data_IF_283326739380
#
_entry.id   IF_283326739380
#
_cell.length_a   1.000
_cell.length_b   1.000
_cell.length_c   1.000
_cell.angle_alpha   90.00
_cell.angle_beta   90.00
_cell.angle_gamma   90.00
#
_symmetry.space_group_name_H-M   'P 1'
#
loop_
_entity.id
_entity.type
_entity.pdbx_description
1 polymer ?
#
# COMPACT_ATOMS: atom_id res chain seq x y z
N UNK A 1 -48.26 -22.16 3.81
CA UNK A 1 -46.57 -22.19 4.34
C UNK A 1 -45.91 -23.03 3.54
N UNK A 2 -44.89 -23.01 3.17
CA UNK A 2 -44.13 -23.65 1.72
C UNK A 2 -42.48 -23.76 2.56
N UNK A 3 -42.05 -24.91 2.64
CA UNK A 3 -41.42 -25.64 3.15
C UNK A 3 -40.18 -25.22 2.56
N UNK A 4 -39.37 -23.95 2.86
CA UNK A 4 -37.94 -23.68 2.22
C UNK A 4 -36.66 -24.56 2.48
N UNK A 5 -37.02 -26.09 1.50
CA UNK A 5 -35.90 -27.28 1.67
C UNK A 5 -34.54 -26.28 1.19
N UNK A 6 -33.79 -26.50 2.58
CA UNK A 6 -32.79 -26.00 2.44
C UNK A 6 -31.74 -27.14 1.72
N UNK A 7 -31.64 -26.57 0.26
CA UNK A 7 -31.00 -27.79 -0.76
C UNK A 7 -29.19 -27.34 -0.27
N UNK A 8 -28.80 -28.19 -0.11
CA UNK A 8 -27.24 -28.54 0.03
C UNK A 8 -26.49 -28.17 -1.02
N UNK A 9 -25.59 -27.13 -1.07
CA UNK A 9 -25.22 -26.81 -2.60
C UNK A 9 -23.92 -27.78 -2.61
N UNK A 10 -23.31 -28.14 -1.52
CA UNK A 10 -22.39 -29.16 -1.48
C UNK A 10 -22.54 -30.18 -2.47
N UNK A 11 -23.90 -30.73 -2.27
CA UNK A 11 -24.23 -32.12 -2.61
C UNK A 11 -24.99 -31.89 -4.08
N UNK A 12 -24.89 -30.94 -5.18
CA UNK A 12 -24.95 -29.86 -6.61
C UNK A 12 -23.46 -30.20 -7.15
N UNK A 13 -23.64 -31.12 -8.19
CA UNK A 13 -22.53 -30.52 -8.98
C UNK A 13 -22.73 -29.54 -9.93
N UNK A 14 -21.62 -28.55 -9.66
CA UNK A 14 -22.10 -26.65 -10.24
C UNK A 14 -21.56 -26.39 -11.22
N UNK A 15 -20.87 -27.59 -12.22
CA UNK A 15 -21.55 -27.89 -13.35
C UNK A 15 -22.46 -28.05 -14.17
N UNK A 16 -23.30 -28.51 -14.04
CA UNK A 16 -24.37 -28.85 -13.88
C UNK A 16 -25.03 -27.18 -14.40
N UNK A 17 -24.95 -26.36 -14.13
CA UNK A 17 -25.64 -24.84 -13.61
C UNK A 17 -24.78 -24.07 -14.86
N UNK A 18 -23.76 -24.19 -15.76
CA UNK A 18 -23.18 -24.29 -16.98
C UNK A 18 -23.99 -25.11 -18.41
N UNK A 19 -24.07 -26.36 -17.78
CA UNK A 19 -25.12 -27.19 -19.17
C UNK A 19 -26.49 -26.63 -18.88
N UNK A 20 -26.78 -26.22 -17.90
CA UNK A 20 -28.74 -25.68 -18.30
C UNK A 20 -28.30 -24.76 -18.56
N UNK A 21 -27.51 -23.70 -18.64
CA UNK A 21 -27.53 -22.31 -19.36
C UNK A 21 -27.07 -22.88 -21.20
N UNK A 22 -26.38 -23.54 -21.30
CA UNK A 22 -26.51 -23.77 -22.80
C UNK A 22 -27.56 -24.64 -23.31
N UNK A 23 -28.15 -25.25 -22.82
CA UNK A 23 -29.43 -25.94 -22.76
C UNK A 23 -30.74 -24.80 -23.08
N UNK A 24 -30.51 -23.94 -22.41
CA UNK A 24 -31.57 -22.83 -22.36
C UNK A 24 -31.27 -22.41 -23.40
N UNK A 25 -30.10 -21.65 -23.54
CA UNK A 25 -29.88 -20.62 -24.68
C UNK A 25 -30.27 -21.71 -26.07
N UNK A 26 -29.29 -23.04 -26.42
CA UNK A 26 -29.84 -23.45 -27.94
C UNK A 26 -30.73 -24.14 -27.91
N UNK A 27 -31.84 -24.42 -27.14
CA UNK A 27 -33.07 -25.53 -26.98
C UNK A 27 -32.41 -26.68 -27.87
N UNK A 28 -31.26 -27.31 -27.83
CA UNK A 28 -31.06 -28.07 -28.56
C UNK A 28 -29.73 -28.94 -27.92
N UNK A 29 -29.64 -30.24 -27.51
CA UNK A 29 -28.36 -30.92 -26.96
C UNK A 29 -27.16 -31.00 -27.72
N UNK A 30 -27.30 -31.19 -29.42
CA UNK A 30 -26.35 -31.22 -29.85
C UNK A 30 -25.53 -29.91 -30.25
N UNK A 31 -26.06 -28.33 -29.63
CA UNK A 31 -25.80 -27.21 -29.92
C UNK A 31 -25.01 -26.82 -28.73
N UNK A 32 -25.80 -27.02 -27.52
CA UNK A 32 -25.51 -26.95 -26.33
C UNK A 32 -24.24 -27.76 -26.50
N UNK A 33 -23.96 -29.15 -26.02
CA UNK A 33 -22.55 -29.61 -26.07
C UNK A 33 -21.15 -29.00 -26.58
N UNK A 34 -21.49 -28.70 -27.76
CA UNK A 34 -20.47 -27.94 -28.91
C UNK A 34 -20.38 -26.78 -27.89
N UNK A 35 -20.89 -25.67 -27.79
CA UNK A 35 -20.92 -24.82 -26.78
C UNK A 35 -20.23 -24.28 -25.49
N UNK A 36 -20.51 -25.64 -24.88
CA UNK A 36 -19.91 -25.93 -23.81
C UNK A 36 -18.46 -26.82 -23.63
N UNK A 37 -18.03 -27.37 -24.80
CA UNK A 37 -16.81 -28.53 -25.12
C UNK A 37 -16.92 -29.56 -24.90
N UNK A 38 -18.29 -30.44 -24.69
CA UNK A 38 -18.77 -31.33 -24.19
C UNK A 38 -19.66 -32.21 -25.06
N UNK A 39 -18.98 -33.96 -25.09
CA UNK A 39 -19.46 -34.95 -26.05
C UNK A 39 -20.85 -34.98 -26.01
N UNK A 40 -22.11 -34.82 -26.90
CA UNK A 40 -23.51 -34.92 -27.09
C UNK A 40 -24.12 -35.96 -25.92
N UNK A 41 -23.25 -37.05 -26.12
CA UNK A 41 -23.68 -38.23 -24.66
C UNK A 41 -23.42 -37.19 -23.55
N UNK A 42 -22.26 -36.91 -22.86
CA UNK A 42 -22.27 -36.38 -21.64
C UNK A 42 -23.36 -35.10 -21.47
N UNK A 43 -24.03 -34.63 -22.17
CA UNK A 43 -25.00 -33.12 -22.15
C UNK A 43 -26.19 -34.04 -22.19
N UNK A 44 -26.54 -34.87 -22.65
CA UNK A 44 -27.42 -35.83 -22.29
C UNK A 44 -27.50 -36.25 -20.93
N UNK A 45 -26.59 -36.93 -20.46
CA UNK A 45 -26.74 -37.27 -19.36
C UNK A 45 -26.79 -36.29 -18.22
N UNK A 46 -26.17 -35.01 -18.46
CA UNK A 46 -26.30 -33.61 -17.74
C UNK A 46 -27.92 -33.20 -17.40
N UNK A 47 -28.68 -33.41 -18.81
CA UNK A 47 -29.58 -33.02 -19.05
C UNK A 47 -30.52 -33.97 -17.67
N UNK A 48 -30.25 -34.90 -18.02
CA UNK A 48 -30.93 -35.66 -16.89
C UNK A 48 -30.85 -36.01 -15.46
N UNK A 49 -29.86 -35.85 -15.13
CA UNK A 49 -29.64 -34.93 -13.90
C UNK A 49 -30.28 -33.83 -13.58
N UNK A 50 -30.33 -32.45 -14.57
CA UNK A 50 -30.76 -31.59 -14.75
C UNK A 50 -32.37 -31.86 -13.93
N UNK A 51 -33.59 -32.45 -15.04
CA UNK A 51 -34.18 -33.00 -14.78
C UNK A 51 -34.66 -33.49 -13.45
N UNK A 52 -33.99 -34.22 -12.86
CA UNK A 52 -34.27 -34.90 -11.81
C UNK A 52 -34.10 -33.69 -10.92
N UNK A 53 -33.01 -32.93 -10.71
CA UNK A 53 -32.60 -32.44 -9.89
C UNK A 53 -33.92 -30.62 -9.56
N UNK A 54 -34.23 -30.48 -10.75
CA UNK A 54 -35.58 -29.74 -10.84
C UNK A 54 -36.74 -30.13 -10.91
N UNK A 55 -37.32 -31.51 -10.87
CA UNK A 55 -38.19 -32.36 -11.39
C UNK A 55 -39.17 -31.96 -12.42
N UNK A 56 -38.53 -31.26 -13.49
CA UNK A 56 -38.85 -30.94 -14.58
C UNK A 56 -38.21 -31.44 -16.25
N UNK A 57 -38.98 -31.62 -16.78
CA UNK A 57 -38.66 -32.17 -17.92
C UNK A 57 -37.38 -31.03 -18.86
N UNK A 58 -37.49 -29.51 -18.60
CA UNK A 58 -36.82 -28.69 -18.87
C UNK A 58 -36.58 -28.41 -20.31
N UNK A 59 -36.80 -29.39 -21.50
CA UNK A 59 -36.28 -29.75 -22.51
C UNK A 59 -37.81 -30.61 -23.23
N UNK A 60 -38.80 -30.20 -23.91
CA UNK A 60 -39.47 -31.12 -24.78
C UNK A 60 -39.72 -31.14 -25.99
N UNK A 61 -39.75 -32.31 -26.60
CA UNK A 61 -40.20 -32.25 -27.98
C UNK A 61 -41.06 -32.13 -28.77
N UNK A 62 -41.15 -30.95 -29.60
CA UNK A 62 -42.70 -30.96 -30.27
C UNK A 62 -42.34 -30.58 -31.72
N UNK A 63 -42.75 -31.98 -31.94
CA UNK A 63 -42.49 -32.00 -33.58
C UNK A 63 -41.18 -32.45 -33.71
N UNK A 64 -40.52 -31.33 -35.03
CA UNK A 64 -39.12 -31.70 -35.09
C UNK A 64 -38.15 -30.70 -34.26
N UNK A 65 -38.66 -29.95 -33.62
CA UNK A 65 -37.92 -29.33 -32.52
C UNK A 65 -37.66 -29.56 -30.96
N UNK A 66 -37.26 -29.25 -30.10
CA UNK A 66 -36.83 -29.18 -29.15
C UNK A 66 -37.07 -27.66 -28.34
N UNK A 67 -38.51 -27.82 -27.49
CA UNK A 67 -38.65 -26.22 -26.95
C UNK A 67 -38.45 -26.27 -25.22
N UNK A 68 -38.11 -25.39 -24.48
CA UNK A 68 -38.11 -25.02 -23.16
C UNK A 68 -39.55 -25.27 -22.38
N UNK A 69 -39.60 -25.65 -21.48
CA UNK A 69 -40.70 -25.58 -21.21
C UNK A 69 -40.91 -24.14 -20.30
N UNK A 70 -41.72 -23.82 -19.37
CA UNK A 70 -42.42 -23.11 -18.64
C UNK A 70 -41.22 -22.30 -17.33
N UNK A 71 -41.05 -23.61 -16.90
CA UNK A 71 -39.76 -23.86 -16.14
C UNK A 71 -38.70 -23.01 -16.17
N UNK A 72 -37.95 -23.66 -17.19
CA UNK A 72 -36.59 -23.59 -17.94
C UNK A 72 -37.05 -21.85 -17.93
N UNK A 73 -37.91 -21.77 -18.99
CA UNK A 73 -37.51 -20.23 -19.40
C UNK A 73 -37.26 -19.25 -18.29
N UNK A 74 -38.17 -19.78 -17.37
CA UNK A 74 -37.86 -18.84 -16.09
C UNK A 74 -37.32 -18.85 -15.27
N UNK A 75 -36.08 -19.61 -15.68
CA UNK A 75 -34.67 -19.96 -14.72
C UNK A 75 -33.52 -19.01 -15.51
N UNK A 76 -33.88 -18.57 -16.56
CA UNK A 76 -32.89 -18.38 -17.76
C UNK A 76 -31.96 -17.29 -17.38
N UNK A 77 -32.79 -16.20 -16.25
CA UNK A 77 -32.29 -14.78 -16.07
C UNK A 77 -31.56 -15.15 -14.60
N UNK A 78 -32.17 -15.42 -13.64
CA UNK A 78 -31.88 -15.88 -12.36
C UNK A 78 -29.96 -17.29 -13.04
N UNK A 79 -30.05 -17.86 -13.46
CA UNK A 79 -29.44 -18.65 -13.80
C UNK A 79 -28.07 -17.45 -14.44
N UNK A 80 -28.19 -16.71 -15.43
CA UNK A 80 -27.54 -16.00 -16.29
C UNK A 80 -26.80 -15.22 -14.81
N UNK A 81 -27.51 -14.49 -13.84
CA UNK A 81 -27.10 -13.79 -12.67
C UNK A 81 -25.90 -14.52 -12.18
N UNK A 82 -26.28 -15.65 -11.69
CA UNK A 82 -25.79 -16.54 -10.68
C UNK A 82 -24.61 -16.80 -11.74
N UNK A 83 -24.11 -17.38 -12.67
CA UNK A 83 -23.35 -17.83 -13.88
C UNK A 83 -21.95 -16.51 -13.55
N UNK A 84 -22.96 -15.46 -13.61
CA UNK A 84 -22.24 -13.82 -13.91
C UNK A 84 -21.29 -13.27 -12.41
N UNK A 85 -21.91 -13.80 -12.02
CA UNK A 85 -21.30 -13.98 -10.34
C UNK A 85 -20.69 -14.34 -10.17
N UNK A 86 -20.28 -15.70 -10.57
CA UNK A 86 -19.22 -16.67 -10.27
C UNK A 86 -18.02 -16.40 -10.93
N UNK A 87 -18.47 -16.30 -12.32
CA UNK A 87 -17.30 -15.52 -13.29
C UNK A 87 -16.77 -14.27 -12.86
N UNK A 88 -17.21 -13.33 -11.71
CA UNK A 88 -16.89 -12.67 -11.14
C UNK A 88 -15.68 -12.78 -10.21
N UNK A 89 -15.71 -14.32 -8.96
CA UNK A 89 -14.83 -14.30 -8.49
C UNK A 89 -13.44 -15.11 -9.27
N UNK A 90 -13.37 -15.56 -10.45
CA UNK A 90 -12.60 -15.93 -11.02
C UNK A 90 -12.10 -14.79 -11.83
N UNK A 91 -12.56 -13.77 -12.21
CA UNK A 91 -11.91 -12.39 -13.06
C UNK A 91 -10.69 -12.19 -11.68
N UNK A 92 -9.73 -11.82 -12.00
CA UNK A 92 -8.78 -11.12 -10.75
C UNK A 92 -9.29 -9.46 -10.84
N UNK A 93 -9.63 -9.36 -9.64
CA UNK A 93 -9.84 -7.77 -9.47
C UNK A 93 -8.97 -6.94 -10.29
N UNK A 94 -9.57 -6.25 -11.03
CA UNK A 94 -8.62 -5.32 -11.90
C UNK A 94 -8.95 -3.56 -10.65
N UNK A 95 -7.83 -3.56 -10.25
CA UNK A 95 -8.09 -2.10 -9.23
C UNK A 95 -8.14 -0.97 -10.31
N UNK A 96 -9.21 -0.39 -10.07
CA UNK A 96 -9.37 1.28 -11.08
C UNK A 96 -9.30 2.27 -10.14
N UNK A 97 -8.52 3.12 -10.20
CA UNK A 97 -7.76 4.01 -9.07
C UNK A 97 -9.50 4.91 -9.05
N UNK A 98 -9.73 5.69 -10.18
CA UNK A 98 -10.58 6.29 -10.56
C UNK A 98 -12.18 5.91 -9.87
N UNK A 99 -12.14 5.11 -9.82
CA UNK A 99 -13.46 4.36 -9.40
C UNK A 99 -13.61 3.59 -7.77
N UNK A 100 -12.01 3.85 -7.11
CA UNK A 100 -12.27 3.28 -5.54
C UNK A 100 -12.03 4.16 -4.94
N UNK A 101 -12.95 3.15 -3.51
CA UNK A 101 -13.41 4.21 -2.36
C UNK A 101 -12.56 3.33 -1.13
N UNK A 102 -11.50 2.80 -1.52
CA UNK A 102 -10.23 1.96 -0.87
C UNK A 102 -9.99 2.91 0.05
N UNK A 103 -9.54 2.20 1.86
CA UNK A 103 -8.99 3.40 2.23
C UNK A 103 -7.26 2.84 2.70
N UNK A 104 -6.11 3.82 2.70
CA UNK A 104 -4.99 3.24 2.64
C UNK A 104 -4.62 3.85 4.24
N UNK A 105 -3.59 2.91 5.07
CA UNK A 105 -2.98 3.82 5.83
C UNK A 105 -1.41 3.53 5.81
N UNK A 106 -0.46 4.13 5.63
CA UNK A 106 1.04 4.53 5.26
C UNK A 106 1.42 5.51 6.78
N UNK A 107 2.28 4.31 7.22
CA UNK A 107 2.88 4.74 8.21
C UNK A 107 4.25 4.90 8.23
N UNK A 108 4.80 6.37 8.44
CA UNK A 108 6.53 6.91 8.10
C UNK A 108 6.41 8.04 9.05
N UNK A 109 7.67 8.09 9.09
CA UNK A 109 8.79 9.49 10.09
C UNK A 109 7.77 10.84 9.24
N UNK A 110 7.85 12.00 10.36
CA UNK A 110 7.13 13.41 9.57
C UNK A 110 7.57 13.96 8.56
N UNK A 111 9.23 13.84 8.37
CA UNK A 111 10.21 14.09 7.43
C UNK A 111 9.95 13.57 6.17
N UNK A 112 9.69 12.36 6.50
CA UNK A 112 8.94 11.83 5.19
C UNK A 112 7.31 12.12 4.27
N UNK A 113 6.59 12.50 5.60
CA UNK A 113 5.44 12.78 5.55
C UNK A 113 5.46 14.32 4.64
N UNK A 114 6.46 14.96 5.50
CA UNK A 114 6.74 16.55 4.83
C UNK A 114 7.08 16.39 3.05
N UNK A 115 7.89 15.25 2.75
CA UNK A 115 8.39 15.27 1.62
C UNK A 115 7.82 14.84 0.71
N UNK A 116 6.53 13.63 0.83
CA UNK A 116 5.97 12.73 0.07
C UNK A 116 4.60 13.04 0.26
N UNK A 117 3.67 13.23 0.96
CA UNK A 117 2.21 13.65 1.23
C UNK A 117 1.77 14.44 0.51
N UNK A 118 2.28 16.16 0.34
CA UNK A 118 1.35 17.00 -0.43
C UNK A 118 1.92 16.73 -1.77
N UNK A 119 2.59 15.66 -2.54
CA UNK A 119 2.29 15.35 -3.86
C UNK A 119 1.66 14.01 -4.10
N UNK A 120 1.70 13.04 -3.19
CA UNK A 120 0.82 11.99 -2.65
C UNK A 120 -1.02 12.69 -2.78
N UNK A 121 -1.09 13.60 -1.87
CA UNK A 121 -2.97 13.97 -2.04
C UNK A 121 -2.90 14.44 -3.26
N UNK A 122 -1.90 15.58 -4.12
CA UNK A 122 -2.17 15.94 -5.76
C UNK A 122 -2.37 15.06 -6.56
N UNK A 123 -1.88 13.65 -6.46
CA UNK A 123 -2.11 12.62 -7.34
C UNK A 123 -3.34 11.84 -7.14
N UNK A 124 -3.57 11.96 -5.63
CA UNK A 124 -5.04 10.95 -5.55
C UNK A 124 -6.04 11.64 -5.90
N UNK A 125 -6.35 13.33 -5.55
CA UNK A 125 -7.56 14.19 -6.25
C UNK A 125 -7.65 13.77 -7.58
N UNK A 126 -6.74 13.61 -8.49
CA UNK A 126 -6.59 13.71 -9.79
C UNK A 126 -7.20 11.96 -10.05
N UNK A 127 -6.50 11.18 -9.67
CA UNK A 127 -6.20 9.90 -10.39
C UNK A 127 -7.47 8.80 -10.06
N UNK A 128 -7.40 9.48 -8.22
CA UNK A 128 -8.31 8.42 -7.67
C UNK A 128 -9.51 8.98 -6.83
N UNK A 129 -9.95 9.99 -6.83
CA UNK A 129 -10.64 10.95 -5.99
C UNK A 129 -11.68 9.95 -5.08
N UNK A 130 -11.75 9.17 -5.11
CA UNK A 130 -12.68 8.12 -4.20
C UNK A 130 -11.95 7.45 -3.04
N UNK A 131 -10.60 7.79 -3.45
CA UNK A 131 -9.53 6.80 -2.33
C UNK A 131 -9.00 7.75 -1.35
N UNK A 132 -9.27 7.09 0.26
CA UNK A 132 -8.71 7.95 1.18
C UNK A 132 -7.14 7.36 1.45
N UNK A 133 -6.44 8.56 2.28
CA UNK A 133 -5.29 7.77 2.64
C UNK A 133 -5.46 8.73 4.45
N UNK A 134 -4.95 8.02 5.35
CA UNK A 134 -4.53 7.72 6.35
C UNK A 134 -2.96 7.66 6.52
N UNK A 135 -2.29 8.61 7.04
CA UNK A 135 -1.01 8.49 7.26
C UNK A 135 -0.66 8.33 8.95
N UNK A 136 -0.32 7.41 9.01
CA UNK A 136 0.32 7.02 10.72
C UNK A 136 1.52 7.69 11.12
N UNK A 137 1.81 7.87 12.22
CA UNK A 137 3.14 8.32 12.68
C UNK A 137 3.98 7.06 13.04
N UNK A 138 4.93 7.11 12.57
CA UNK A 138 6.32 5.97 12.60
C UNK A 138 6.13 5.46 13.55
N UNK A 139 6.14 4.01 14.07
CA UNK A 139 6.62 3.50 15.34
C UNK A 139 8.01 2.40 14.96
N UNK A 140 8.21 2.09 15.87
CA UNK A 140 9.43 0.64 15.46
C UNK A 140 8.43 -0.51 15.26
N UNK A 141 8.74 -1.14 14.62
CA UNK A 141 8.13 -2.36 13.98
C UNK A 141 8.12 -3.64 15.19
N UNK A 142 9.28 -3.39 16.03
CA UNK A 142 9.50 -4.48 16.70
C UNK A 142 8.30 -3.78 18.40
N UNK A 143 7.92 -3.01 18.35
CA UNK A 143 6.82 -2.23 19.30
C UNK A 143 5.55 -2.52 18.56
N UNK A 144 5.47 -2.39 17.30
CA UNK A 144 3.77 -3.14 17.12
C UNK A 144 3.09 -4.40 17.51
N UNK A 145 1.84 -4.72 17.73
CA UNK A 145 1.31 -5.86 17.92
C UNK A 145 1.13 -6.13 16.05
N UNK A 146 1.15 -7.53 16.33
CA UNK A 146 0.75 -7.88 14.89
C UNK A 146 -0.33 -7.94 14.29
N UNK A 147 -1.14 -8.01 14.61
CA UNK A 147 -2.74 -7.19 14.08
C UNK A 147 -2.54 -5.56 13.89
N UNK A 148 -1.85 -5.07 14.17
CA UNK A 148 -1.62 -3.54 13.85
C UNK A 148 -0.90 -3.54 13.00
N UNK A 149 0.16 -4.11 12.73
CA UNK A 149 1.19 -4.21 11.78
C UNK A 149 0.59 -4.88 10.28
N UNK A 150 -0.57 -5.96 10.25
CA UNK A 150 -1.27 -6.31 9.37
C UNK A 150 -2.43 -5.11 8.72
N UNK A 151 -2.41 -4.09 9.65
CA UNK A 151 -3.72 -3.19 9.00
C UNK A 151 -2.68 -2.14 8.33
N UNK A 152 -1.45 -2.11 7.95
CA UNK A 152 -0.69 -1.13 7.39
C UNK A 152 -0.29 -1.52 6.17
N UNK A 153 -0.85 -0.74 5.30
CA UNK A 153 -0.73 -1.09 3.84
C UNK A 153 0.78 -0.94 3.68
N UNK A 154 1.34 0.27 3.80
CA UNK A 154 2.97 0.49 3.63
C UNK A 154 3.15 1.24 4.71
N UNK A 155 4.48 0.88 5.04
CA UNK A 155 5.73 1.57 5.75
C UNK A 155 7.07 2.02 5.26
N UNK A 156 7.12 3.33 5.54
CA UNK A 156 8.64 4.41 5.40
C UNK A 156 9.53 4.05 5.97
N UNK A 157 10.70 3.79 5.67
CA UNK A 157 11.63 3.94 7.02
C UNK A 157 12.68 3.58 6.69
N UNK A 158 13.41 4.01 7.04
CA UNK A 158 15.22 3.63 7.03
C UNK A 158 15.69 2.45 7.75
N UNK A 159 14.96 2.00 8.41
CA UNK A 159 15.55 0.46 9.09
C UNK A 159 15.97 -0.55 8.12
N UNK A 160 17.27 -0.73 8.13
CA UNK A 160 17.93 -2.30 7.76
C UNK A 160 18.19 -3.51 7.96
N UNK A 161 16.81 -3.58 9.21
CA UNK A 161 16.27 -5.46 10.08
C UNK A 161 15.53 -5.36 9.14
N UNK A 162 15.55 -6.86 8.46
CA UNK A 162 14.32 -7.38 7.83
C UNK A 162 12.99 -7.76 8.84
N UNK A 163 11.74 -7.11 8.60
CA UNK A 163 10.23 -7.16 9.25
C UNK A 163 9.99 -8.14 8.55
N UNK A 164 9.39 -9.41 9.93
CA UNK A 164 8.90 -10.68 9.09
C UNK A 164 7.25 -10.29 8.32
N UNK A 165 7.25 -10.84 7.63
CA UNK A 165 6.30 -10.95 6.55
C UNK A 165 5.90 -9.76 5.78
N UNK A 166 6.81 -9.00 5.71
CA UNK A 166 6.93 -7.33 4.74
C UNK A 166 8.47 -7.87 3.37
N UNK A 167 7.99 -7.35 2.49
CA UNK A 167 8.99 -7.01 1.65
C UNK A 167 9.66 -5.78 1.10
N UNK A 168 10.57 -5.08 1.01
CA UNK A 168 10.75 -4.01 0.92
C UNK A 168 11.42 -3.42 -0.63
N UNK A 169 11.32 -2.37 -0.68
CA UNK A 169 12.30 -1.61 -2.40
C UNK A 169 12.86 -0.28 -1.13
N UNK A 170 13.44 0.05 -2.16
CA UNK A 170 14.49 1.28 -1.56
C UNK A 170 14.15 2.56 -2.59
N UNK A 171 13.54 3.42 -1.83
CA UNK A 171 12.80 4.56 -2.21
C UNK A 171 14.37 5.82 -2.80
N UNK A 172 15.26 6.18 -1.93
CA UNK A 172 16.36 7.07 -2.17
C UNK A 172 17.14 6.91 -0.84
N UNK A 173 18.42 7.55 -1.59
CA UNK A 173 19.33 7.92 -0.35
C UNK A 173 19.45 9.24 0.27
N UNK A 174 19.69 8.84 1.83
CA UNK A 174 19.89 10.40 2.56
C UNK A 174 20.96 10.59 3.34
N UNK A 175 21.02 11.43 3.79
CA UNK A 175 22.25 11.72 4.51
C UNK A 175 21.97 12.39 5.71
N UNK A 176 22.19 12.44 7.47
CA UNK A 176 22.34 13.66 8.04
C UNK A 176 23.05 14.94 7.70
N UNK A 177 22.95 16.15 8.30
CA UNK A 177 22.81 17.52 8.36
C UNK A 177 23.29 17.99 9.56
N UNK A 178 24.19 19.14 9.96
CA UNK A 178 23.84 20.05 11.22
C UNK A 178 23.04 21.20 11.03
N UNK A 179 21.60 21.22 11.50
CA UNK A 179 21.11 22.42 11.66
C UNK A 179 21.02 23.74 12.75
N UNK A 180 21.04 24.65 12.50
CA UNK A 180 21.35 25.80 13.22
C UNK A 180 20.52 26.88 12.89
N UNK A 181 19.76 28.14 13.50
CA UNK A 181 19.63 29.33 12.98
C UNK A 181 20.46 29.85 12.20
N UNK A 182 19.96 30.92 11.61
CA UNK A 182 21.05 31.99 10.70
C UNK A 182 21.30 32.67 11.80
N UNK A 183 22.70 33.34 11.95
CA UNK A 183 23.02 34.36 12.90
C UNK A 183 23.31 33.68 14.36
N UNK A 184 23.12 32.37 14.15
CA UNK A 184 23.54 31.52 15.50
C UNK A 184 25.05 31.95 15.76
N UNK A 185 25.35 32.24 17.28
CA UNK A 185 26.95 32.33 17.75
C UNK A 185 28.07 31.75 17.75
N UNK A 186 27.80 30.35 17.11
CA UNK A 186 28.78 29.36 17.07
C UNK A 186 28.59 28.78 15.85
N UNK A 187 28.37 29.31 14.49
CA UNK A 187 27.79 29.52 13.16
C UNK A 187 28.95 28.72 12.67
N UNK A 188 30.39 29.23 12.70
CA UNK A 188 31.47 29.59 11.70
C UNK A 188 32.54 28.21 12.84
N UNK A 189 32.14 27.97 13.43
CA UNK A 189 32.79 27.04 14.52
C UNK A 189 32.20 25.42 13.88
N UNK A 190 31.01 25.45 14.20
CA UNK A 190 30.66 24.15 13.21
C UNK A 190 30.95 23.03 12.96
N UNK A 191 32.09 23.35 12.08
CA UNK A 191 32.94 22.32 11.20
C UNK A 191 33.70 22.08 12.39
N UNK A 192 33.92 22.43 13.52
CA UNK A 192 34.86 21.56 14.48
C UNK A 192 34.54 20.64 15.37
N UNK A 193 34.56 19.66 15.70
CA UNK A 193 34.45 18.92 16.11
C UNK A 193 33.95 19.05 17.31
N UNK A 194 34.83 19.42 18.37
CA UNK A 194 34.63 20.02 19.91
C UNK A 194 33.64 20.93 19.78
N UNK A 195 33.91 22.18 19.13
CA UNK A 195 32.66 22.97 18.75
C UNK A 195 31.16 22.58 18.74
N UNK A 196 31.06 21.69 17.86
CA UNK A 196 29.62 20.68 17.60
C UNK A 196 29.08 20.10 18.72
N UNK A 197 30.21 19.36 19.63
CA UNK A 197 29.66 18.37 20.66
C UNK A 197 29.59 19.29 21.96
N UNK A 198 30.45 20.42 22.02
CA UNK A 198 29.70 21.13 22.94
C UNK A 198 28.57 21.94 22.88
N UNK A 199 27.84 21.78 21.96
CA UNK A 199 26.58 22.68 21.78
C UNK A 199 25.88 21.88 21.99
N UNK A 200 24.69 22.72 22.29
CA UNK A 200 23.26 22.25 22.87
C UNK A 200 22.40 21.90 21.90
N UNK A 201 22.25 20.84 21.75
CA UNK A 201 21.66 19.98 21.11
C UNK A 201 20.04 19.08 21.38
N UNK A 202 18.92 19.48 20.38
CA UNK A 202 17.71 18.39 20.07
C UNK A 202 18.06 17.47 19.66
N UNK A 203 17.50 16.58 20.07
CA UNK A 203 17.29 15.06 19.86
C UNK A 203 16.28 14.58 19.39
N UNK A 204 15.85 13.82 18.42
CA UNK A 204 14.29 13.24 17.72
C UNK A 204 14.53 12.08 17.99
N UNK A 205 13.72 11.42 19.05
CA UNK A 205 13.22 10.18 19.21
C UNK A 205 11.98 9.86 19.38
N UNK A 206 11.70 9.02 18.14
CA UNK A 206 10.47 8.37 18.05
C UNK A 206 9.89 7.31 19.20
N UNK A 207 8.27 7.35 18.64
CA UNK A 207 7.73 6.25 19.62
C UNK A 207 8.53 4.64 19.29
N UNK A 208 8.73 3.87 20.97
CA UNK A 208 9.45 2.70 20.70
C UNK A 208 10.59 2.84 20.30
N UNK A 209 11.49 3.88 20.47
CA UNK A 209 12.74 4.18 20.17
C UNK A 209 13.78 4.47 21.70
N UNK A 210 14.64 4.24 21.78
CA UNK A 210 14.99 4.33 23.24
C UNK A 210 15.63 5.73 23.45
N UNK A 211 16.56 5.62 22.49
CA UNK A 211 17.37 7.30 22.06
C UNK A 211 17.60 7.64 20.52
N UNK A 212 18.00 8.53 20.66
CA UNK A 212 18.38 9.29 18.99
C UNK A 212 19.36 8.23 18.02
N UNK A 213 19.00 7.61 17.28
CA UNK A 213 19.91 6.97 16.20
C UNK A 213 21.48 7.56 16.23
N UNK A 214 21.63 9.05 16.14
CA UNK A 214 22.84 9.35 16.05
C UNK A 214 23.28 9.23 17.86
N UNK A 215 23.12 9.60 18.72
CA UNK A 215 23.56 9.32 20.17
C UNK A 215 24.12 7.86 19.91
N UNK A 216 23.87 7.22 19.24
CA UNK A 216 23.98 5.40 19.60
C UNK A 216 25.29 5.66 18.22
N UNK A 217 24.84 5.91 17.38
CA UNK A 217 26.14 6.55 16.24
C UNK A 217 27.73 6.88 17.35
N UNK A 218 26.84 8.17 17.43
CA UNK A 218 28.36 8.93 18.24
C UNK A 218 29.19 8.20 19.37
N UNK A 219 28.21 7.50 19.81
CA UNK A 219 29.05 6.51 21.01
C UNK A 219 29.84 5.58 20.56
N UNK A 220 29.17 4.91 19.46
CA UNK A 220 30.41 4.15 18.84
C UNK A 220 31.53 4.42 18.52
N UNK A 221 31.66 5.70 17.69
CA UNK A 221 32.24 6.95 17.22
C UNK A 221 33.68 7.09 18.70
N UNK A 222 32.54 6.96 19.71
CA UNK A 222 33.96 7.59 21.16
C UNK A 222 33.50 9.14 21.59
N UNK A 223 32.27 9.32 21.31
CA UNK A 223 31.72 10.84 21.09
C UNK A 223 30.74 10.70 21.81
N UNK A 224 30.06 12.11 22.64
CA UNK A 224 29.23 12.20 23.14
C UNK A 224 28.42 13.88 23.23
N UNK A 225 26.90 14.07 22.81
CA UNK A 225 26.47 15.50 22.29
C UNK A 225 25.78 16.08 23.96
N UNK A 226 25.74 17.14 23.94
CA UNK A 226 24.95 17.85 25.07
C UNK A 226 23.55 17.90 24.48
N UNK A 227 22.77 16.78 25.21
CA UNK A 227 21.12 16.98 24.77
C UNK A 227 20.59 17.76 25.64
N UNK A 228 19.64 18.43 25.60
CA UNK A 228 18.69 19.52 26.43
C UNK A 228 17.49 19.16 25.79
N UNK A 229 16.50 19.16 24.74
CA UNK A 229 15.89 18.50 24.97
C UNK A 229 15.51 17.18 23.37
N UNK A 230 14.65 16.50 23.66
CA UNK A 230 14.12 15.50 22.73
C UNK A 230 12.72 15.63 22.83
N UNK A 231 12.46 15.28 21.47
CA UNK A 231 11.04 15.99 20.65
C UNK A 231 11.14 14.49 20.11
N UNK A 232 9.32 14.09 19.22
CA UNK A 232 9.32 12.86 18.72
C UNK A 232 9.74 13.08 17.11
N UNK A 233 9.49 14.10 16.99
CA UNK A 233 9.35 14.91 15.50
C UNK A 233 10.63 16.10 15.01
N UNK A 234 10.50 15.82 13.50
CA UNK A 234 12.00 16.58 13.19
C UNK A 234 11.38 17.84 12.92
N UNK A 235 9.97 18.14 12.42
CA UNK A 235 9.80 19.20 12.40
C UNK A 235 9.35 20.13 13.62
N UNK A 236 9.32 19.65 15.03
CA UNK A 236 9.31 20.15 16.14
C UNK A 236 10.87 20.48 16.43
N UNK A 237 11.81 19.44 15.89
CA UNK A 237 13.14 20.16 16.23
C UNK A 237 13.88 21.31 15.65
N UNK A 238 13.14 21.37 14.33
CA UNK A 238 13.26 22.46 13.05
C UNK A 238 13.13 23.87 13.56
N UNK A 239 11.49 23.58 14.22
CA UNK A 239 10.69 24.54 15.19
C UNK A 239 11.71 25.59 16.58
N UNK A 240 12.28 24.23 17.05
CA UNK A 240 12.96 25.19 18.14
C UNK A 240 14.26 25.31 18.02
N UNK A 241 15.20 24.93 16.79
CA UNK A 241 16.31 25.08 16.29
C UNK A 241 15.97 27.16 15.57
N UNK A 242 15.12 26.73 15.04
CA UNK A 242 14.82 28.56 14.65
C UNK A 242 14.50 29.63 15.44
N UNK A 243 14.25 29.53 16.86
CA UNK A 243 13.59 30.22 17.63
C UNK A 243 15.25 30.14 18.72
N UNK A 244 15.79 29.53 18.64
CA UNK A 244 17.03 29.21 20.20
C UNK A 244 18.42 29.45 19.31
N UNK A 245 19.46 29.46 20.51
CA UNK A 245 20.69 28.66 20.23
C UNK A 245 20.88 27.26 20.06
N UNK A 246 20.26 26.24 19.89
CA UNK A 246 19.79 24.71 19.91
C UNK A 246 20.14 24.39 18.33
N UNK A 247 21.04 23.31 18.86
CA UNK A 247 21.12 22.79 17.01
C UNK A 247 20.65 21.13 16.82
N UNK A 248 20.00 20.85 15.79
CA UNK A 248 19.88 19.73 15.27
C UNK A 248 20.93 18.97 14.33
N UNK A 249 20.66 17.80 14.30
CA UNK A 249 21.02 16.72 13.27
C UNK A 249 19.87 15.84 12.62
N UNK A 250 19.58 16.07 11.24
CA UNK A 250 18.44 15.85 10.24
C UNK A 250 18.90 15.44 9.09
N UNK A 251 17.80 15.07 8.90
CA UNK A 251 18.12 14.32 7.28
C UNK A 251 17.67 15.54 6.32
N UNK A 252 18.75 15.53 5.40
CA UNK A 252 19.62 16.54 4.41
C UNK A 252 18.59 17.15 3.52
N UNK A 253 17.90 16.17 3.14
CA UNK A 253 16.41 16.60 2.40
C UNK A 253 15.11 17.41 2.87
N UNK A 254 15.20 16.96 4.26
CA UNK A 254 13.84 17.89 5.35
C UNK A 254 15.13 19.22 5.50
N UNK A 255 16.33 19.32 5.96
CA UNK A 255 16.81 20.69 6.16
C UNK A 255 16.92 21.59 4.92
N UNK A 256 17.05 20.75 3.71
CA UNK A 256 16.89 21.59 2.15
C UNK A 256 15.74 22.11 2.00
N UNK A 257 14.54 21.59 1.87
CA UNK A 257 13.60 22.11 1.74
C UNK A 257 13.07 22.81 3.06
N UNK A 258 13.38 22.74 4.52
CA UNK A 258 12.82 23.99 5.15
C UNK A 258 13.93 24.81 5.68
N UNK A 259 15.13 24.87 5.09
CA UNK A 259 16.17 26.13 5.89
C UNK A 259 15.53 27.53 5.04
N UNK A 260 14.92 27.53 4.33
CA UNK A 260 14.66 28.90 3.58
C UNK A 260 13.32 29.44 4.55
N UNK A 261 12.36 28.80 4.51
CA UNK A 261 11.01 28.72 5.63
C UNK A 261 11.45 29.68 6.67
N UNK A 262 12.20 28.41 7.50
CA UNK A 262 12.78 28.82 8.95
C UNK A 262 14.09 29.38 9.13
N UNK A 263 14.36 30.35 8.51
CA UNK A 263 15.30 31.06 8.15
C UNK A 263 16.61 30.01 9.39
N UNK A 264 17.15 28.86 8.52
CA UNK A 264 17.76 27.83 8.96
C UNK A 264 18.94 28.09 8.30
N UNK A 265 20.84 27.31 8.57
CA UNK A 265 21.59 26.83 8.15
C UNK A 265 22.02 25.40 8.20
N UNK A 266 22.00 25.06 7.49
CA UNK A 266 22.17 23.56 7.03
C UNK A 266 24.12 23.43 6.96
N UNK A 267 24.66 22.73 7.37
CA UNK A 267 26.29 22.45 7.36
C UNK A 267 26.47 20.85 7.25
N UNK A 268 27.21 20.41 6.65
CA UNK A 268 27.72 18.96 6.74
C UNK A 268 28.23 19.16 8.49
N UNK A 269 27.76 17.86 8.99
CA UNK A 269 28.33 17.51 10.51
C UNK A 269 30.16 17.61 10.15
N UNK A 270 30.78 18.03 11.06
CA UNK A 270 32.30 17.68 11.57
C UNK A 270 33.23 16.06 11.85
N UNK A 271 31.97 15.16 11.57
CA UNK A 271 31.93 13.66 11.37
C UNK A 271 30.98 13.60 10.28
N UNK A 272 31.57 12.45 9.49
CA UNK A 272 30.66 11.59 8.18
C UNK A 272 29.54 10.84 9.18
N UNK A 273 28.50 10.91 9.03
CA UNK A 273 27.72 9.87 9.48
C UNK A 273 27.46 8.81 8.58
N UNK A 274 27.98 9.48 7.08
CA UNK A 274 27.48 7.90 6.34
C UNK A 274 25.98 8.55 5.13
N UNK A 275 25.87 7.21 4.76
CA UNK A 275 24.28 7.43 3.90
C UNK A 275 23.41 6.56 4.66
N UNK A 276 22.44 7.03 4.49
CA UNK A 276 20.98 5.91 4.72
C UNK A 276 19.82 5.76 3.77
N UNK A 277 19.64 4.46 3.33
CA UNK A 277 18.52 4.32 2.38
C UNK A 277 17.06 4.52 3.09
N UNK A 278 16.36 5.33 2.60
CA UNK A 278 14.61 5.07 2.95
C UNK A 278 14.19 4.11 2.34
N UNK A 279 13.53 3.28 2.72
CA UNK A 279 12.72 2.25 2.14
C UNK A 279 11.21 1.73 2.48
N UNK A 280 10.54 1.63 1.43
CA UNK A 280 8.79 1.38 1.16
C UNK A 280 8.80 -0.07 1.93
N UNK A 281 8.57 -0.52 2.42
CA UNK A 281 7.78 -1.88 3.41
C UNK A 281 6.24 -2.03 2.97
N UNK A 282 6.60 -3.65 2.35
CA UNK A 282 4.72 -3.65 1.99
C UNK A 282 4.34 -4.74 2.97
N UNK A 283 2.79 -5.51 2.92
CA UNK A 283 2.92 -7.05 3.06
C UNK A 283 3.06 -8.14 2.63
N UNK A 284 3.90 -8.93 2.47
CA UNK A 284 3.73 -10.23 1.67
C UNK A 284 2.54 -10.46 0.80
N UNK A 285 1.69 -10.35 1.73
CA UNK A 285 -0.03 -11.06 1.55
C UNK A 285 -0.13 -10.11 0.52
N UNK A 286 0.13 -8.90 0.25
CA UNK A 286 -0.61 -8.09 -0.37
C UNK A 286 0.41 -7.62 -2.09
N UNK A 287 1.16 -8.48 -2.04
CA UNK A 287 2.29 -8.27 -2.91
C UNK A 287 1.77 -8.77 -4.53
N UNK A 288 0.89 -9.08 -4.73
CA UNK A 288 -0.23 -9.15 -5.93
C UNK A 288 -1.30 -8.02 -5.95
N UNK A 289 -1.43 -7.88 -5.00
CA UNK A 289 -3.03 -6.74 -4.90
C UNK A 289 -2.47 -5.84 -5.94
N UNK A 290 -4.06 -5.58 -6.82
CA UNK A 290 -3.41 -4.87 -7.96
C UNK A 290 -3.87 -3.31 -7.07
N UNK A 291 -4.44 -3.00 -6.34
CA UNK A 291 -4.35 -1.83 -5.21
C UNK A 291 -3.10 -1.42 -4.57
N UNK A 292 -2.51 -2.55 -4.23
CA UNK A 292 -1.35 -2.00 -2.96
C UNK A 292 -0.10 -2.24 -4.02
N UNK A 293 -0.28 -2.71 -5.49
CA UNK A 293 0.53 -2.03 -6.32
C UNK A 293 0.62 -1.22 -7.12
N UNK A 294 -0.61 -0.38 -7.49
CA UNK A 294 -0.79 0.62 -7.45
C UNK A 294 -0.18 1.83 -6.43
N UNK A 295 -0.61 1.77 -5.55
CA UNK A 295 0.10 2.80 -4.30
C UNK A 295 1.31 2.41 -4.19
N UNK A 296 2.09 1.14 -4.47
CA UNK A 296 3.14 1.53 -4.28
C UNK A 296 4.23 1.82 -5.41
N UNK A 297 3.53 1.93 -6.56
CA UNK A 297 4.47 2.56 -7.84
C UNK A 297 3.83 4.02 -7.68
N UNK A 298 2.79 4.78 -6.66
CA UNK A 298 2.89 6.03 -7.28
C UNK A 298 3.68 6.45 -6.16
N UNK A 299 3.69 5.66 -4.66
CA UNK A 299 4.91 6.24 -3.75
C UNK A 299 5.89 6.53 -4.40
N UNK A 300 6.65 5.25 -4.94
CA UNK A 300 8.09 5.15 -6.06
C UNK A 300 8.25 6.18 -6.64
N UNK A 301 6.92 6.20 -7.62
CA UNK A 301 7.23 7.28 -8.87
C UNK A 301 7.07 8.98 -8.09
N UNK A 302 6.82 9.31 -6.76
CA UNK A 302 6.85 10.65 -6.18
C UNK A 302 8.40 10.54 -5.23
N UNK A 303 8.92 9.48 -4.54
CA UNK A 303 9.94 9.63 -4.34
C UNK A 303 11.04 9.86 -5.40
N UNK A 304 11.05 9.07 -6.51
CA UNK A 304 11.81 9.30 -7.09
C UNK A 304 12.33 10.86 -7.91
N UNK A 305 11.31 11.52 -7.91
CA UNK A 305 10.74 12.99 -8.43
C UNK A 305 11.85 13.88 -7.16
N UNK A 306 11.02 13.52 -5.40
CA UNK A 306 12.03 14.01 -4.59
C UNK A 306 13.63 13.67 -4.96
N UNK A 307 14.19 12.45 -5.36
CA UNK A 307 15.38 12.67 -5.13
C UNK A 307 16.24 13.16 -6.84
N UNK A 308 15.27 12.95 -7.28
CA UNK A 308 15.78 13.57 -9.00
C UNK A 308 15.94 15.50 -8.54
N UNK A 309 15.18 16.10 -7.75
CA UNK A 309 15.49 17.59 -7.04
C UNK A 309 17.17 17.97 -6.71
N UNK A 310 17.73 16.81 -6.00
CA UNK A 310 18.98 17.41 -5.73
C UNK A 310 20.33 16.56 -6.69
N UNK A 311 20.00 16.66 -7.51
CA UNK A 311 20.75 16.31 -8.93
C UNK A 311 21.57 18.04 -9.38
N UNK A 312 22.60 18.68 -9.15
CA UNK A 312 22.66 19.90 -9.77
C UNK A 312 22.90 19.38 -11.52
N UNK A 313 22.01 20.32 -12.26
CA UNK A 313 21.75 20.37 -13.67
C UNK A 313 23.06 20.30 -13.79
N UNK A 314 24.18 19.24 -13.92
CA UNK A 314 25.29 19.24 -14.98
C UNK A 314 25.22 19.70 -16.34
N UNK A 315 24.97 21.11 -16.36
CA UNK A 315 24.75 21.73 -18.00
C UNK A 315 25.82 22.71 -17.68
N UNK A 316 27.07 22.32 -18.77
CA UNK A 316 28.31 23.41 -19.04
C UNK A 316 27.95 24.95 -19.08
#
# INVERSE_FOLDING_TARGET
MLAIHHMNLASIDLNLLVALDALISEAHVGRAARRIGLSQPATSHALNRLRELFSDPLLVRVGSRMELTPRAAGLRESLNEALRRVQSLLVADSFEPRRSTRHFSIMMQDHIAHLIVPALVHRLQSDAPGVTLRVLPWQSPASLKPDRLQSIDLVISCSTSEIAGLERKTLFTDTEVTVLRQGHPALSRMKNLKAFLCAMHVAVVGKGIAEDPVDTWLREEGYARQIVLRVPSYLQALQAVARSDLIAFVPKRLAESLAKPFSLAALPPPIDPGEYQERLFYPLRAAQDPASIWLRKLVFDIAQQVDHHDRPSLTA
#
